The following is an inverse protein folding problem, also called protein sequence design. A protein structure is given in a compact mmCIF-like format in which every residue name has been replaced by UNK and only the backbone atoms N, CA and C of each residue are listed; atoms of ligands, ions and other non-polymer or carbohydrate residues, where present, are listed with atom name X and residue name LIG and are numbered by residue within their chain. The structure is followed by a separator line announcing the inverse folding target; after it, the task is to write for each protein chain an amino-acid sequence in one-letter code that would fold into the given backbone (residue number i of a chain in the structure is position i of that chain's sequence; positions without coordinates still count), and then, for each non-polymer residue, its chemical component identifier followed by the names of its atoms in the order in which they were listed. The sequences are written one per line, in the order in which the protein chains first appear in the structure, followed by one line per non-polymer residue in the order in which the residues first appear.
data_IF_068558095963
#
_entry.id   IF_068558095963
#
_cell.length_a   1.000
_cell.length_b   1.000
_cell.length_c   1.000
_cell.angle_alpha   90.00
_cell.angle_beta   90.00
_cell.angle_gamma   90.00
#
_symmetry.space_group_name_H-M   'P 1'
#
loop_
_entity.id
_entity.type
_entity.pdbx_description
1 polymer ?
#
# COMPACT_ATOMS: atom_id res chain seq x y z
N UNK A 1 20.51 -16.13 -11.59
CA UNK A 1 21.25 -15.21 -10.16
C UNK A 1 20.82 -15.95 -9.00
N UNK A 2 20.85 -16.19 -8.40
CA UNK A 2 20.78 -16.98 -6.94
C UNK A 2 20.03 -15.34 -6.42
N UNK A 3 18.87 -15.85 -5.69
CA UNK A 3 18.07 -14.51 -4.99
C UNK A 3 18.77 -14.52 -3.76
N UNK A 4 19.55 -13.03 -3.28
CA UNK A 4 20.38 -12.93 -1.89
C UNK A 4 19.23 -13.27 -0.57
N UNK A 5 17.91 -12.71 -0.61
CA UNK A 5 17.11 -13.19 -0.20
C UNK A 5 16.70 -14.60 0.40
N UNK A 6 16.69 -15.71 -0.20
CA UNK A 6 16.35 -17.00 -0.36
C UNK A 6 17.73 -17.30 0.18
N UNK A 7 19.09 -17.33 -0.45
CA UNK A 7 20.18 -17.66 0.01
C UNK A 7 20.08 -17.18 1.72
N UNK A 8 19.60 -15.89 2.15
CA UNK A 8 19.32 -15.56 3.78
C UNK A 8 18.41 -16.14 4.50
N UNK A 9 17.78 -17.02 3.97
CA UNK A 9 16.30 -18.05 4.54
C UNK A 9 16.92 -18.52 6.47
N UNK A 10 18.01 -19.66 5.72
CA UNK A 10 18.63 -20.12 7.59
C UNK A 10 19.28 -18.39 8.69
N UNK A 11 19.33 -17.33 7.90
CA UNK A 11 20.37 -16.96 8.21
C UNK A 11 19.15 -15.98 9.49
N UNK A 12 18.40 -15.96 8.41
CA UNK A 12 16.88 -15.53 8.97
C UNK A 12 16.22 -16.03 10.57
N UNK A 13 16.29 -17.42 10.41
CA UNK A 13 15.51 -18.43 11.20
C UNK A 13 16.27 -18.49 12.51
N UNK A 14 17.91 -17.88 12.29
CA UNK A 14 19.24 -18.41 13.02
C UNK A 14 19.01 -17.09 13.74
N UNK A 15 18.57 -15.89 13.27
CA UNK A 15 19.05 -14.60 14.22
C UNK A 15 17.01 -14.26 14.51
N UNK A 16 16.15 -14.63 14.33
CA UNK A 16 15.48 -14.78 15.04
C UNK A 16 14.89 -15.64 16.24
N UNK A 17 15.71 -16.75 16.52
CA UNK A 17 15.75 -17.86 17.18
C UNK A 17 16.31 -16.86 18.45
N UNK A 18 17.57 -16.62 18.29
CA UNK A 18 18.71 -15.46 18.79
C UNK A 18 17.57 -14.88 19.98
N UNK A 19 17.14 -13.74 18.87
CA UNK A 19 16.17 -12.17 18.93
C UNK A 19 15.22 -13.17 20.13
N UNK A 20 14.88 -13.74 19.90
CA UNK A 20 13.56 -14.46 20.61
C UNK A 20 14.31 -14.93 22.09
N UNK A 21 15.57 -15.81 21.85
CA UNK A 21 16.24 -16.20 23.54
C UNK A 21 16.42 -14.67 24.52
N UNK A 22 16.89 -13.78 23.64
CA UNK A 22 17.21 -12.54 23.99
C UNK A 22 15.95 -12.01 24.64
N UNK A 23 15.12 -11.29 23.66
CA UNK A 23 13.81 -10.76 24.21
C UNK A 23 13.26 -11.31 25.33
N UNK A 24 13.22 -12.46 25.03
CA UNK A 24 12.18 -13.66 26.48
C UNK A 24 13.02 -13.51 27.70
N UNK A 25 14.57 -13.76 27.88
CA UNK A 25 15.51 -13.24 29.08
C UNK A 25 14.99 -11.92 29.62
N UNK A 26 15.32 -11.30 28.75
CA UNK A 26 14.69 -9.08 29.34
C UNK A 26 13.60 -9.46 30.19
N UNK A 27 12.40 -9.80 29.53
CA UNK A 27 10.80 -9.91 29.76
C UNK A 27 11.35 -10.70 31.56
N UNK A 28 11.36 -11.96 30.84
CA UNK A 28 11.53 -12.53 32.39
C UNK A 28 12.22 -11.94 33.49
N UNK A 29 13.27 -10.99 33.43
CA UNK A 29 14.07 -10.00 34.28
C UNK A 29 13.17 -8.69 34.39
N UNK A 30 11.84 -8.89 34.01
CA UNK A 30 10.83 -7.74 34.29
C UNK A 30 11.27 -6.23 33.80
N UNK A 31 11.93 -6.75 32.44
CA UNK A 31 11.59 -5.59 31.58
C UNK A 31 11.13 -5.32 30.82
N UNK A 32 10.12 -4.27 30.81
CA UNK A 32 8.78 -3.72 29.95
C UNK A 32 9.22 -3.26 28.66
N UNK A 33 9.91 -2.71 28.89
CA UNK A 33 10.65 -2.23 27.12
C UNK A 33 10.89 -2.73 26.40
N UNK A 34 10.64 -3.95 26.52
CA UNK A 34 10.88 -5.01 24.96
C UNK A 34 9.19 -5.66 24.75
N UNK A 35 8.30 -5.72 23.90
CA UNK A 35 7.50 -6.16 23.47
C UNK A 35 7.69 -8.18 23.37
N UNK A 36 8.76 -7.98 22.76
CA UNK A 36 9.26 -9.37 22.29
C UNK A 36 8.42 -10.24 20.99
N UNK A 37 8.38 -11.43 21.01
CA UNK A 37 7.45 -12.59 20.28
C UNK A 37 5.87 -12.59 21.03
N UNK A 38 5.41 -12.66 20.15
CA UNK A 38 3.64 -12.82 20.19
C UNK A 38 3.36 -13.78 18.86
N UNK A 39 2.97 -15.27 19.71
CA UNK A 39 2.56 -16.58 18.65
C UNK A 39 2.08 -16.27 17.46
N UNK A 40 0.86 -15.86 17.30
CA UNK A 40 -0.07 -15.67 16.38
C UNK A 40 0.06 -14.65 15.61
N UNK A 41 0.80 -13.65 15.83
CA UNK A 41 1.15 -12.31 15.35
C UNK A 41 2.64 -12.87 14.65
N UNK A 42 3.42 -13.85 15.53
CA UNK A 42 4.81 -14.58 14.52
C UNK A 42 4.53 -15.09 13.33
N UNK A 43 2.86 -15.85 13.44
CA UNK A 43 2.86 -17.18 12.44
C UNK A 43 1.89 -16.03 11.41
N UNK A 44 1.71 -15.04 11.60
CA UNK A 44 1.08 -14.35 10.64
C UNK A 44 2.11 -13.38 9.52
N UNK A 45 3.16 -13.24 10.65
CA UNK A 45 4.33 -12.32 9.52
C UNK A 45 5.42 -13.77 9.04
N UNK A 46 5.50 -14.71 9.54
CA UNK A 46 5.52 -16.01 8.49
C UNK A 46 5.02 -16.45 7.16
N UNK A 47 3.79 -16.46 7.60
CA UNK A 47 2.33 -17.05 6.28
C UNK A 47 2.72 -16.16 5.65
N UNK A 48 2.49 -14.61 5.59
CA UNK A 48 2.50 -13.52 4.92
C UNK A 48 4.11 -13.35 4.08
N UNK A 49 5.38 -13.76 5.04
CA UNK A 49 6.21 -13.98 3.95
C UNK A 49 6.36 -15.02 3.03
N UNK A 50 6.23 -16.41 3.30
CA UNK A 50 5.86 -17.41 2.42
C UNK A 50 4.55 -17.06 1.41
N UNK A 51 3.73 -16.08 1.47
CA UNK A 51 2.31 -15.94 0.34
C UNK A 51 3.26 -14.59 -0.27
N UNK A 52 4.35 -14.28 0.37
CA UNK A 52 4.77 -13.03 -0.85
C UNK A 52 5.63 -13.60 -1.54
N UNK A 53 6.29 -14.95 -1.51
CA UNK A 53 7.59 -15.54 -2.49
C UNK A 53 6.51 -16.43 -3.70
N UNK A 54 5.64 -16.85 -2.67
CA UNK A 54 4.63 -17.79 -3.95
C UNK A 54 3.65 -16.84 -4.75
N UNK A 55 3.23 -15.44 -4.28
CA UNK A 55 2.20 -14.86 -5.38
C UNK A 55 2.88 -14.52 -6.34
N UNK A 56 3.74 -14.09 -6.58
CA UNK A 56 4.21 -13.99 -7.95
C UNK A 56 4.17 -14.56 -9.11
N UNK A 57 4.49 -15.67 -8.31
CA UNK A 57 4.28 -16.88 -9.55
C UNK A 57 2.67 -17.67 -9.68
N UNK A 58 2.10 -17.15 -9.23
CA UNK A 58 0.54 -17.44 -9.20
C UNK A 58 0.11 -16.38 -9.80
N UNK A 59 0.28 -15.10 -9.28
CA UNK A 59 -0.03 -13.77 -9.84
C UNK A 59 0.38 -13.43 -11.71
N UNK A 60 1.39 -14.04 -11.27
CA UNK A 60 1.78 -13.72 -13.16
C UNK A 60 1.15 -14.60 -13.81
N UNK A 61 0.71 -15.82 -13.85
CA UNK A 61 -0.40 -16.83 -14.41
C UNK A 61 -1.92 -15.80 -14.41
N UNK A 62 -2.24 -15.52 -13.39
CA UNK A 62 -3.51 -15.31 -13.03
C UNK A 62 -3.39 -13.74 -13.74
N UNK A 63 -3.31 -13.18 -13.52
CA UNK A 63 -2.94 -11.71 -14.60
C UNK A 63 -2.79 -11.68 -16.20
N UNK A 64 -2.17 -12.73 -16.79
CA UNK A 64 -1.54 -12.88 -17.62
C UNK A 64 -2.85 -12.52 -18.76
N UNK A 65 -3.72 -13.25 -18.64
CA UNK A 65 -5.28 -12.67 -19.34
C UNK A 65 -6.03 -11.73 -19.44
N UNK A 66 -6.05 -10.94 -18.61
CA UNK A 66 -6.54 -9.46 -18.65
C UNK A 66 -5.61 -8.36 -18.63
N UNK A 67 -4.46 -9.00 -18.66
CA UNK A 67 -3.44 -7.55 -19.66
C UNK A 67 -2.97 -7.16 -20.63
N UNK A 68 -3.92 -5.78 -20.69
CA UNK A 68 -3.98 -5.04 -21.87
C UNK A 68 -2.76 -5.56 -22.67
N UNK A 69 -3.19 -5.48 -23.81
CA UNK A 69 -1.77 -5.88 -25.05
C UNK A 69 -1.35 -7.51 -24.96
N UNK A 70 -1.42 -8.21 -23.92
CA UNK A 70 -0.74 -9.31 -23.66
C UNK A 70 -1.80 -10.24 -23.63
N UNK A 71 -2.97 -10.16 -23.02
CA UNK A 71 -3.86 -11.14 -22.67
C UNK A 71 -5.42 -11.49 -23.36
N UNK A 72 -5.89 -12.06 -23.76
CA UNK A 72 -7.21 -12.41 -24.81
C UNK A 72 -8.16 -11.30 -24.06
N UNK A 73 -8.17 -11.22 -22.60
CA UNK A 73 -9.68 -10.74 -22.12
C UNK A 73 -9.19 -9.17 -21.71
N UNK A 74 -7.85 -8.77 -21.91
CA UNK A 74 -7.43 -7.14 -21.95
C UNK A 74 -8.07 -6.32 -22.45
N UNK A 75 -8.33 -6.43 -23.91
CA UNK A 75 -9.66 -5.44 -24.08
C UNK A 75 -11.01 -5.28 -23.61
N UNK A 76 -11.62 -6.70 -23.41
CA UNK A 76 -12.82 -6.90 -22.55
C UNK A 76 -12.97 -5.99 -21.22
N UNK A 77 -11.42 -6.55 -20.44
CA UNK A 77 -11.12 -5.75 -18.88
C UNK A 77 -11.55 -4.06 -18.95
N UNK A 78 -10.94 -3.70 -20.03
CA UNK A 78 -10.71 -2.51 -20.62
C UNK A 78 -11.82 -1.84 -21.01
N UNK A 79 -12.92 -2.16 -21.66
CA UNK A 79 -13.69 -2.15 -22.50
C UNK A 79 -15.04 -2.42 -21.62
N UNK A 80 -14.90 -3.01 -20.09
CA UNK A 80 -16.01 -3.13 -19.09
C UNK A 80 -15.63 -2.20 -17.57
N UNK A 81 -14.27 -1.46 -17.87
CA UNK A 81 -14.02 -0.91 -17.08
C UNK A 81 -14.67 1.12 -17.51
N UNK A 82 -14.58 0.90 -19.17
CA UNK A 82 -14.95 2.30 -19.66
C UNK A 82 -16.63 2.46 -19.66
N UNK A 83 -17.44 1.22 -19.81
CA UNK A 83 -18.30 1.18 -19.88
C UNK A 83 -19.43 1.20 -17.92
N UNK A 84 -18.31 0.52 -17.86
CA UNK A 84 -18.77 0.67 -15.86
C UNK A 84 -18.50 2.41 -15.72
N UNK A 85 -17.76 3.10 -15.92
CA UNK A 85 -17.51 4.42 -15.49
C UNK A 85 -18.46 5.41 -16.30
N UNK A 86 -18.93 4.95 -17.52
CA UNK A 86 -20.16 5.57 -18.36
C UNK A 86 -21.47 5.96 -17.57
N UNK A 87 -21.71 4.25 -17.40
CA UNK A 87 -23.16 3.91 -16.33
C UNK A 87 -22.87 4.56 -14.97
N UNK A 88 -22.02 4.40 -14.42
CA UNK A 88 -21.59 5.16 -12.92
C UNK A 88 -22.23 6.77 -13.14
N UNK A 89 -21.45 7.35 -14.12
CA UNK A 89 -21.86 8.87 -14.56
C UNK A 89 -23.23 8.76 -14.75
N UNK A 90 -23.45 8.07 -15.46
CA UNK A 90 -25.29 8.51 -16.04
C UNK A 90 -26.20 8.10 -14.51
N UNK A 91 -25.56 7.29 -14.13
CA UNK A 91 -26.48 7.25 -12.62
C UNK A 91 -26.18 8.23 -11.54
N UNK A 92 -25.14 8.92 -11.52
CA UNK A 92 -24.80 9.64 -10.50
C UNK A 92 -25.79 11.14 -11.20
N UNK A 93 -25.68 11.42 -12.72
CA UNK A 93 -26.36 12.64 -12.92
C UNK A 93 -28.00 12.38 -12.84
N UNK A 94 -28.60 10.92 -12.68
CA UNK A 94 -29.99 10.45 -12.45
C UNK A 94 -30.16 10.99 -10.96
N UNK A 95 -29.57 10.80 -10.44
CA UNK A 95 -29.75 10.78 -8.76
C UNK A 95 -29.57 12.20 -8.36
N UNK A 96 -28.48 12.91 -8.91
CA UNK A 96 -29.03 14.27 -8.30
C UNK A 96 -29.61 15.22 -8.85
N UNK A 97 -30.05 14.98 -10.22
CA UNK A 97 -31.38 15.63 -10.99
C UNK A 97 -32.47 15.10 -10.07
N UNK A 98 -32.49 14.03 -9.89
CA UNK A 98 -34.02 13.87 -8.74
C UNK A 98 -33.94 13.93 -7.44
N UNK A 99 -32.87 15.10 -6.70
CA UNK A 99 -32.58 15.55 -5.36
C UNK A 99 -33.01 16.59 -5.84
N UNK A 100 -32.33 17.23 -6.92
CA UNK A 100 -32.99 19.05 -6.93
C UNK A 100 -34.39 18.92 -6.92
N UNK A 101 -35.08 17.83 -7.72
CA UNK A 101 -36.43 17.80 -7.82
C UNK A 101 -37.39 17.56 -6.74
N UNK A 102 -36.77 16.83 -5.49
CA UNK A 102 -37.63 16.32 -4.82
C UNK A 102 -37.67 17.96 -3.50
N UNK A 103 -36.92 18.62 -3.54
CA UNK A 103 -36.78 20.07 -3.09
C UNK A 103 -37.80 21.12 -3.37
N UNK A 104 -37.75 20.97 -4.59
CA UNK A 104 -38.70 22.14 -5.34
C UNK A 104 -40.42 21.87 -5.10
N UNK A 105 -40.68 20.60 -5.25
CA UNK A 105 -41.64 20.23 -5.25
C UNK A 105 -42.55 19.98 -3.44
N UNK A 106 -42.41 20.91 -3.31
CA UNK A 106 -43.07 21.18 -1.27
C UNK A 106 -44.62 20.27 -1.45
N UNK A 107 -44.83 19.79 -0.42
CA UNK A 107 -45.90 18.87 -0.16
C UNK A 107 -46.72 17.92 -1.48
N UNK A 108 -47.13 16.88 -1.12
CA UNK A 108 -47.66 15.84 -1.96
C UNK A 108 -49.12 16.02 -2.02
N UNK A 109 -49.52 17.44 -2.98
CA UNK A 109 -51.19 17.61 -2.95
C UNK A 109 -51.66 17.14 -4.16
N UNK A 110 -50.95 16.31 -5.22
CA UNK A 110 -51.39 15.99 -6.93
C UNK A 110 -51.45 14.33 -6.69
N UNK A 111 -51.99 13.58 -7.74
CA UNK A 111 -52.13 12.03 -7.54
C UNK A 111 -50.58 12.13 -8.80
N UNK A 112 -50.33 10.51 -8.81
CA UNK A 112 -49.13 10.76 -8.75
C UNK A 112 -49.18 11.03 -10.74
N UNK A 113 -48.00 11.24 -11.19
CA UNK A 113 -47.95 12.11 -12.80
C UNK A 113 -47.00 10.53 -13.13
N UNK A 114 -47.85 10.41 -14.35
CA UNK A 114 -46.64 9.01 -15.20
C UNK A 114 -45.47 9.53 -15.19
N UNK A 115 -44.68 10.73 -15.03
CA UNK A 115 -43.45 11.12 -14.91
C UNK A 115 -43.04 11.46 -13.74
N UNK A 116 -43.15 11.22 -13.17
CA UNK A 116 -43.22 11.49 -11.22
C UNK A 116 -42.83 10.21 -10.85
N UNK A 117 -43.40 9.02 -11.69
CA UNK A 117 -43.50 7.31 -11.56
C UNK A 117 -41.82 6.71 -12.28
N UNK A 118 -41.88 7.60 -13.72
CA UNK A 118 -40.69 7.20 -14.20
C UNK A 118 -39.71 7.69 -13.75
N UNK A 119 -39.73 9.00 -13.08
CA UNK A 119 -38.44 9.54 -12.64
C UNK A 119 -38.07 8.87 -10.94
N UNK A 120 -39.10 8.20 -10.10
CA UNK A 120 -39.11 7.52 -9.04
C UNK A 120 -38.19 5.92 -9.40
N UNK A 121 -38.61 5.48 -11.09
CA UNK A 121 -38.09 4.02 -11.11
C UNK A 121 -36.94 4.55 -11.79
N UNK A 122 -36.42 5.39 -12.14
CA UNK A 122 -35.16 5.80 -13.32
C UNK A 122 -34.21 6.01 -11.62
N UNK A 123 -34.50 6.83 -10.46
CA UNK A 123 -34.04 6.79 -9.14
C UNK A 123 -33.90 5.41 -8.44
N UNK A 124 -34.46 4.41 -8.61
CA UNK A 124 -33.91 2.84 -8.40
C UNK A 124 -33.05 2.34 -8.90
N UNK A 125 -33.19 1.94 -10.10
CA UNK A 125 -32.48 1.75 -10.89
C UNK A 125 -30.48 2.38 -10.98
N UNK A 126 -31.21 3.74 -10.81
CA UNK A 126 -29.52 4.52 -10.60
C UNK A 126 -28.79 3.99 -9.50
N UNK A 127 -29.73 3.62 -7.95
CA UNK A 127 -29.22 3.92 -7.09
C UNK A 127 -28.81 2.40 -6.64
N UNK A 128 -29.21 1.12 -7.57
CA UNK A 128 -28.76 0.16 -7.67
C UNK A 128 -27.45 -0.16 -8.52
N UNK A 129 -27.29 0.66 -9.43
CA UNK A 129 -26.31 0.54 -10.49
C UNK A 129 -24.90 1.26 -10.12
N UNK A 130 -25.32 2.29 -9.44
CA UNK A 130 -24.00 3.26 -9.27
C UNK A 130 -22.72 2.76 -8.15
N UNK A 131 -23.23 2.17 -7.59
CA UNK A 131 -22.09 1.24 -6.40
C UNK A 131 -21.48 0.56 -7.01
N UNK A 132 -22.36 -0.72 -7.65
CA UNK A 132 -21.33 -2.27 -8.29
C UNK A 132 -20.82 -1.74 -10.01
N UNK A 133 -20.85 -0.93 -10.40
CA UNK A 133 -20.58 -0.18 -11.58
C UNK A 133 -19.14 0.89 -11.65
N UNK A 134 -19.42 1.65 -10.26
CA UNK A 134 -17.83 2.34 -9.71
C UNK A 134 -17.22 1.61 -9.64
N UNK A 135 -17.23 0.33 -8.45
CA UNK A 135 -16.67 -0.70 -7.92
C UNK A 135 -15.56 -1.30 -9.48
N UNK A 136 -16.29 -1.59 -10.55
CA UNK A 136 -16.21 -2.26 -11.60
C UNK A 136 -15.29 -1.24 -12.35
N UNK A 137 -15.45 -0.11 -12.22
CA UNK A 137 -14.74 0.77 -13.14
C UNK A 137 -13.37 1.07 -12.12
N UNK A 138 -13.53 1.14 -11.16
CA UNK A 138 -12.33 1.70 -10.52
C UNK A 138 -11.02 0.31 -10.44
N UNK A 139 -11.85 -0.92 -10.13
CA UNK A 139 -11.01 -1.68 -9.64
C UNK A 139 -10.54 -3.01 -11.23
N UNK A 140 -11.23 -2.41 -12.48
CA UNK A 140 -10.95 -2.89 -13.75
C UNK A 140 -9.58 -1.27 -14.18
N UNK A 141 -9.79 -0.75 -14.30
CA UNK A 141 -9.19 0.76 -14.31
C UNK A 141 -7.76 0.42 -13.46
N UNK A 142 -8.00 0.23 -12.30
CA UNK A 142 -6.35 0.01 -11.04
C UNK A 142 -5.82 -1.68 -12.24
N UNK A 143 -6.13 -2.20 -12.19
CA UNK A 143 -6.08 -3.81 -12.55
C UNK A 143 -5.06 -3.72 -14.00
N UNK A 144 -6.29 -2.82 -14.86
CA UNK A 144 -5.58 -2.64 -16.48
C UNK A 144 -4.14 -2.11 -16.31
N UNK A 145 -4.63 -0.73 -15.20
CA UNK A 145 -3.14 0.56 -15.23
C UNK A 145 -2.49 -0.49 -15.10
N UNK A 146 -2.05 -1.22 -13.09
CA UNK A 146 -0.64 -1.65 -12.70
C UNK A 146 -0.55 -2.94 -13.78
N UNK A 147 -1.38 -3.68 -14.28
CA UNK A 147 -0.90 -4.68 -15.19
C UNK A 147 0.05 -4.24 -16.49
N UNK A 148 -0.31 -3.48 -16.71
CA UNK A 148 0.42 -2.78 -17.69
C UNK A 148 1.37 -1.92 -17.78
N UNK A 149 1.53 -1.48 -16.58
CA UNK A 149 2.59 -0.75 -15.82
C UNK A 149 3.80 -1.50 -15.84
N UNK A 150 3.82 -2.68 -14.63
CA UNK A 150 4.45 -3.73 -14.36
C UNK A 150 4.97 -4.88 -15.66
N UNK A 151 4.53 -5.00 -16.78
CA UNK A 151 4.44 -5.29 -17.99
C UNK A 151 5.61 -4.49 -18.86
N UNK A 152 5.41 -3.10 -18.90
CA UNK A 152 6.10 -2.10 -19.63
C UNK A 152 7.77 -1.57 -18.73
N UNK A 153 7.76 -1.76 -17.68
CA UNK A 153 8.49 -1.00 -16.83
C UNK A 153 9.37 -2.06 -16.42
N UNK A 154 9.38 -3.49 -17.43
CA UNK A 154 10.77 -4.47 -16.28
C UNK A 154 11.92 -3.47 -17.05
N UNK A 155 13.04 -4.13 -15.89
CA UNK A 155 14.29 -3.93 -16.34
C UNK A 155 14.95 -4.22 -17.25
N UNK A 156 14.91 -5.49 -18.06
CA UNK A 156 15.12 -6.10 -19.03
C UNK A 156 14.02 -5.73 -20.25
N UNK A 157 13.36 -5.15 -20.17
CA UNK A 157 12.44 -4.29 -21.25
C UNK A 157 13.31 -3.36 -21.39
N UNK A 158 13.10 -2.27 -20.15
CA UNK A 158 13.89 -0.99 -20.37
C UNK A 158 15.57 -0.88 -20.57
N UNK A 159 15.86 -2.21 -20.27
CA UNK A 159 17.18 -1.93 -20.61
C UNK A 159 17.96 -2.51 -22.10
N UNK A 160 16.95 -3.08 -22.68
CA UNK A 160 17.00 -3.35 -24.18
C UNK A 160 16.68 -2.16 -25.50
N UNK A 161 15.99 -1.14 -24.57
CA UNK A 161 15.91 0.29 -25.31
C UNK A 161 16.99 1.09 -25.00
N UNK A 162 17.67 0.95 -24.24
CA UNK A 162 18.99 1.66 -24.15
C UNK A 162 20.46 1.65 -24.25
N UNK A 163 21.34 2.51 -24.94
CA UNK A 163 22.39 2.16 -25.12
C UNK A 163 23.41 2.48 -24.34
N UNK A 164 23.04 2.87 -23.04
CA UNK A 164 23.98 3.40 -22.07
C UNK A 164 24.40 1.82 -21.11
N UNK A 165 25.63 1.45 -20.54
CA UNK A 165 26.35 0.55 -19.75
C UNK A 165 26.73 0.75 -18.94
N UNK A 166 26.95 1.22 -18.06
CA UNK A 166 27.85 1.52 -16.67
C UNK A 166 28.71 0.26 -16.08
N UNK A 167 28.01 -1.38 -16.81
CA UNK A 167 29.26 -2.36 -16.44
C UNK A 167 28.72 -2.58 -15.15
N UNK A 168 29.60 -3.57 -14.36
CA UNK A 168 29.54 -4.79 -13.14
C UNK A 168 30.41 -4.37 -12.23
N UNK A 169 31.47 -2.95 -12.29
CA UNK A 169 32.70 -2.83 -11.58
C UNK A 169 32.13 -2.83 -10.35
N UNK A 170 32.89 -2.28 -9.35
CA UNK A 170 32.46 -1.56 -7.47
C UNK A 170 32.02 -0.61 -7.91
N UNK A 171 31.93 0.63 -8.93
CA UNK A 171 31.50 1.88 -8.93
C UNK A 171 30.19 2.03 -9.07
N UNK A 172 29.97 1.09 -10.46
CA UNK A 172 28.58 0.69 -10.62
C UNK A 172 27.73 -0.26 -9.77
N UNK A 173 28.22 -0.73 -9.18
CA UNK A 173 27.26 -1.21 -8.09
C UNK A 173 27.38 -0.82 -7.03
N UNK A 174 27.92 0.04 -6.30
CA UNK A 174 27.88 1.36 -5.34
C UNK A 174 26.84 2.23 -6.10
N UNK A 175 26.60 2.70 -6.76
CA UNK A 175 25.93 3.25 -7.36
C UNK A 175 24.41 3.04 -7.71
N UNK A 176 24.45 1.61 -8.33
CA UNK A 176 23.11 0.72 -8.46
C UNK A 176 22.63 0.71 -6.77
N UNK A 177 23.18 0.69 -6.08
CA UNK A 177 22.96 0.48 -4.71
C UNK A 177 22.33 1.77 -3.93
N UNK A 178 22.81 2.52 -4.47
CA UNK A 178 22.46 4.57 -3.84
C UNK A 178 21.00 4.12 -4.90
N UNK A 179 21.12 4.29 -5.84
CA UNK A 179 20.26 4.63 -6.73
C UNK A 179 19.42 4.01 -6.44
N UNK A 180 19.07 2.60 -6.28
CA UNK A 180 17.93 1.87 -5.73
C UNK A 180 17.66 2.72 -3.83
N UNK A 181 18.05 2.62 -3.49
CA UNK A 181 18.47 3.44 -2.03
C UNK A 181 17.08 4.54 -2.07
N UNK A 182 17.50 5.46 -3.05
CA UNK A 182 17.09 6.70 -3.29
C UNK A 182 15.61 6.43 -3.96
N UNK A 183 15.39 6.09 -4.70
CA UNK A 183 14.12 5.00 -5.69
C UNK A 183 13.24 4.98 -4.49
N UNK A 184 13.68 3.84 -4.00
CA UNK A 184 13.00 3.09 -2.80
C UNK A 184 12.24 4.07 -1.75
N UNK A 185 12.99 4.86 -1.28
CA UNK A 185 12.73 5.98 -0.11
C UNK A 185 11.42 6.36 -0.55
N UNK A 186 11.16 7.07 -2.28
CA UNK A 186 9.98 7.92 -2.91
C UNK A 186 9.07 6.61 -3.14
N UNK A 187 9.54 5.34 -3.12
CA UNK A 187 8.22 4.67 -3.27
C UNK A 187 7.60 4.25 -2.01
N UNK A 188 8.75 4.30 -1.27
CA UNK A 188 8.21 3.83 0.51
C UNK A 188 6.66 5.42 1.06
N UNK A 189 7.60 6.18 0.96
CA UNK A 189 6.80 7.51 1.14
C UNK A 189 5.53 7.58 0.32
N UNK A 190 5.50 6.96 -1.30
CA UNK A 190 4.04 7.03 -1.83
C UNK A 190 3.22 5.89 -1.31
N UNK A 191 4.00 4.62 -0.38
CA UNK A 191 3.30 3.62 -0.47
C UNK A 191 2.54 4.21 1.21
N UNK A 192 2.79 5.35 1.75
CA UNK A 192 1.88 6.06 3.02
C UNK A 192 1.49 6.90 2.45
N UNK A 193 1.49 7.96 1.31
CA UNK A 193 0.65 8.99 0.72
C UNK A 193 -0.50 8.77 -0.04
N UNK A 194 -0.39 7.32 -0.88
CA UNK A 194 -1.93 7.20 -1.58
C UNK A 194 -2.47 5.54 -1.25
N UNK A 195 -3.74 5.39 -0.43
CA UNK A 195 -4.64 5.15 0.19
C UNK A 195 -4.50 3.17 -0.71
N UNK A 196 -4.42 3.46 -2.36
CA UNK A 196 -4.19 2.07 -2.79
C UNK A 196 -2.76 1.66 -2.60
N UNK A 197 -1.51 1.77 -2.70
CA UNK A 197 -0.14 1.41 -2.39
C UNK A 197 -0.35 1.11 -0.77
N UNK A 198 -0.81 1.77 0.47
CA UNK A 198 -0.91 1.89 1.45
C UNK A 198 -1.93 0.72 1.97
N UNK A 199 -2.92 -0.32 0.90
CA UNK A 199 -3.67 -0.98 1.17
C UNK A 199 -2.45 -2.56 0.89
N UNK A 200 -1.09 -2.02 0.17
CA UNK A 200 -0.45 -3.42 -0.10
C UNK A 200 0.54 -2.93 1.38
N UNK A 201 0.77 -2.01 1.70
CA UNK A 201 1.85 -1.41 2.72
C UNK A 201 1.52 -2.09 4.12
N UNK A 202 0.39 -2.03 4.24
CA UNK A 202 -0.34 -1.59 5.50
C UNK A 202 -0.46 -3.11 6.20
N UNK A 203 -0.47 -4.19 5.52
CA UNK A 203 0.17 -5.46 6.03
C UNK A 203 1.09 -5.43 6.49
N UNK A 204 2.35 -4.79 6.46
CA UNK A 204 3.46 -4.84 6.59
C UNK A 204 3.47 -4.00 8.11
N UNK A 205 3.41 -3.03 8.32
CA UNK A 205 2.69 -1.61 9.91
C UNK A 205 1.88 -3.21 10.43
N UNK A 206 0.93 -3.67 9.81
CA UNK A 206 -0.55 -4.60 10.50
C UNK A 206 0.17 -5.54 12.14
N UNK A 207 1.38 -5.58 12.37
CA UNK A 207 1.96 -6.07 13.57
C UNK A 207 1.87 -5.35 14.60
N UNK A 208 0.98 -6.07 15.75
CA UNK A 208 1.59 -5.58 16.77
C UNK A 208 2.56 -5.34 17.67
N UNK A 209 3.63 -6.08 17.34
CA UNK A 209 4.75 -6.58 18.37
C UNK A 209 6.34 -6.27 17.15
N UNK A 210 7.32 -6.06 17.08
CA UNK A 210 8.33 -5.04 16.81
C UNK A 210 9.51 -6.21 17.22
N UNK A 211 10.39 -7.32 16.04
CA UNK A 211 11.01 -8.33 16.24
C UNK A 211 11.40 -8.50 14.68
N UNK A 212 12.40 -9.10 14.39
CA UNK A 212 12.97 -9.97 13.34
C UNK A 212 12.05 -10.46 12.41
N UNK A 213 10.86 -11.54 13.15
CA UNK A 213 9.62 -11.43 12.26
C UNK A 213 9.01 -10.99 11.39
N UNK A 214 9.07 -9.49 11.99
CA UNK A 214 7.80 -8.22 11.03
C UNK A 214 8.38 -7.85 9.92
N UNK A 215 10.04 -7.81 9.86
CA UNK A 215 10.65 -7.74 8.48
C UNK A 215 9.74 -9.07 7.58
N UNK A 216 9.31 -10.14 8.10
CA UNK A 216 8.99 -11.16 7.17
C UNK A 216 7.43 -11.09 6.32
N UNK A 217 7.03 -9.93 7.51
CA UNK A 217 5.12 -9.77 7.18
C UNK A 217 5.31 -8.85 5.93
N UNK A 218 5.40 -9.62 4.55
CA UNK A 218 5.77 -8.79 3.45
C UNK A 218 4.20 -8.90 2.64
N UNK A 219 3.88 -7.99 1.83
CA UNK A 219 2.76 -8.14 1.29
C UNK A 219 2.57 -9.43 -0.08
N UNK A 220 1.21 -10.03 -0.48
CA UNK A 220 1.27 -10.71 -1.10
C UNK A 220 0.85 -10.51 -2.49
N UNK A 221 0.02 -8.74 -2.19
CA UNK A 221 -0.47 -8.00 -3.03
C UNK A 221 0.63 -7.47 -4.23
N UNK A 222 2.01 -7.25 -3.81
CA UNK A 222 2.94 -7.08 -4.49
C UNK A 222 2.98 -6.59 -6.20
N UNK A 223 2.28 -7.45 -6.88
CA UNK A 223 2.40 -7.98 -8.11
C UNK A 223 1.06 -6.75 -8.38
N UNK A 224 0.15 -6.03 -7.63
CA UNK A 224 -0.54 -4.99 -8.10
C UNK A 224 0.03 -3.79 -8.39
N UNK A 225 1.12 -3.72 -7.34
CA UNK A 225 1.31 -2.30 -6.71
C UNK A 225 3.03 -2.20 -7.37
N UNK A 226 3.22 -2.97 -8.06
CA UNK A 226 4.19 -2.77 -8.73
C UNK A 226 4.91 -1.56 -9.16
N UNK A 227 4.80 -0.34 -8.60
CA UNK A 227 4.80 0.55 -8.22
C UNK A 227 6.99 1.27 -8.51
N UNK A 228 7.53 0.45 -8.00
CA UNK A 228 8.63 0.27 -7.84
C UNK A 228 9.32 0.34 -9.30
N UNK A 229 9.35 1.27 -9.66
CA UNK A 229 10.04 1.49 -11.41
C UNK A 229 12.02 1.01 -11.06
N UNK A 230 11.91 0.15 -10.53
CA UNK A 230 13.41 -0.90 -11.01
C UNK A 230 13.68 -1.11 -12.04
N UNK A 231 12.82 -0.68 -13.47
CA UNK A 231 13.41 -0.46 -14.53
C UNK A 231 13.89 0.61 -14.82
N UNK A 232 13.58 2.13 -13.94
CA UNK A 232 13.71 3.24 -14.25
C UNK A 232 15.71 3.35 -14.05
N UNK A 233 16.23 2.39 -12.87
CA UNK A 233 17.60 2.01 -13.15
C UNK A 233 18.19 1.91 -14.25
N UNK A 234 17.50 0.44 -14.89
CA UNK A 234 17.96 0.58 -16.09
C UNK A 234 17.85 0.95 -17.51
N UNK A 235 17.44 2.36 -17.30
CA UNK A 235 17.12 3.65 -18.48
C UNK A 235 18.61 4.43 -17.82
N UNK A 236 18.67 4.22 -16.65
CA UNK A 236 20.23 4.97 -16.47
C UNK A 236 21.49 4.21 -16.95
N UNK A 237 21.27 2.95 -17.27
CA UNK A 237 22.65 2.19 -17.85
C UNK A 237 23.02 0.89 -16.57
N UNK A 238 22.41 1.24 -15.80
CA UNK A 238 22.22 -0.36 -14.45
C UNK A 238 21.91 -1.46 -15.52
N UNK A 239 22.71 -2.60 -15.44
CA UNK A 239 22.31 -3.74 -15.82
C UNK A 239 21.23 -4.76 -15.03
N UNK A 240 20.22 -5.24 -15.48
CA UNK A 240 19.13 -5.75 -14.90
C UNK A 240 19.89 -6.51 -13.63
N UNK A 241 20.80 -7.32 -13.94
CA UNK A 241 21.42 -8.45 -12.94
C UNK A 241 21.63 -7.26 -11.61
N UNK A 242 22.52 -6.31 -11.83
CA UNK A 242 22.70 -5.65 -11.00
C UNK A 242 21.64 -4.75 -10.01
N UNK A 243 20.95 -4.24 -10.67
CA UNK A 243 19.15 -3.91 -10.52
C UNK A 243 19.17 -4.75 -9.42
N UNK A 244 18.73 -6.06 -9.31
CA UNK A 244 18.45 -7.02 -8.62
C UNK A 244 19.16 -7.37 -7.32
N UNK A 245 20.84 -7.70 -8.20
CA UNK A 245 21.97 -7.54 -6.30
C UNK A 245 21.54 -6.02 -5.75
N UNK A 246 21.18 -4.88 -6.06
CA UNK A 246 21.12 -3.87 -5.06
C UNK A 246 19.70 -4.09 -4.50
N UNK A 247 18.78 -4.62 -4.96
CA UNK A 247 17.17 -5.18 -3.82
C UNK A 247 17.48 -6.24 -3.16
N UNK A 248 18.13 -7.16 -3.52
CA UNK A 248 18.69 -7.77 -1.91
C UNK A 248 19.71 -7.23 -1.66
N UNK A 249 20.26 -6.66 -1.72
CA UNK A 249 21.42 -5.92 -0.69
C UNK A 249 20.47 -4.80 -0.25
N UNK A 250 19.52 -4.33 -0.63
CA UNK A 250 18.30 -3.31 0.12
C UNK A 250 17.50 -4.22 1.30
N UNK A 251 16.95 -5.40 0.55
CA UNK A 251 16.10 -5.91 1.64
C UNK A 251 16.90 -6.71 2.80
N UNK A 252 17.94 -7.15 2.35
CA UNK A 252 19.01 -7.74 3.70
C UNK A 252 19.29 -7.06 4.95
N UNK A 253 19.34 -5.50 4.31
CA UNK A 253 19.52 -4.49 5.06
C UNK A 253 18.41 -3.99 6.27
N UNK A 254 17.30 -4.17 5.31
CA UNK A 254 16.02 -3.62 6.19
C UNK A 254 15.49 -4.67 6.80
N UNK A 255 16.06 -5.83 6.94
CA UNK A 255 15.52 -6.94 7.79
C UNK A 255 16.27 -7.31 9.00
N UNK A 256 17.23 -6.62 9.57
CA UNK A 256 18.05 -6.21 10.64
C UNK A 256 17.64 -4.94 11.62
N UNK A 257 16.87 -4.06 11.09
CA UNK A 257 16.58 -2.84 12.05
C UNK A 257 15.15 -3.09 11.92
N UNK A 258 14.76 -4.32 12.09
CA UNK A 258 13.41 -4.75 12.46
C UNK A 258 13.69 -5.35 13.73
N UNK A 259 13.92 -4.88 14.80
CA UNK A 259 13.98 -5.06 16.09
C UNK A 259 14.39 -3.81 17.09
N UNK A 260 13.69 -4.56 18.76
CA UNK A 260 13.76 -3.66 19.51
C UNK A 260 15.06 -4.13 20.54
N UNK A 261 15.62 -5.64 20.44
CA UNK A 261 17.23 -5.61 21.27
C UNK A 261 18.39 -5.01 20.28
N UNK A 262 18.06 -3.51 19.65
CA UNK A 262 19.22 -3.07 19.13
C UNK A 262 18.67 -1.53 19.63
N UNK A 263 19.41 -0.74 20.05
CA UNK A 263 18.97 0.64 20.85
C UNK A 263 19.49 1.76 19.79
N UNK A 264 19.79 2.72 20.02
CA UNK A 264 20.50 3.87 19.59
C UNK A 264 21.52 3.62 18.98
N UNK A 265 22.36 3.54 17.94
CA UNK A 265 23.55 3.68 17.27
C UNK A 265 24.21 4.84 17.18
N UNK A 266 24.26 6.37 17.91
CA UNK A 266 24.74 7.27 18.22
C UNK A 266 24.36 8.07 16.37
N UNK A 267 26.28 8.38 16.32
CA UNK A 267 26.67 8.81 15.43
C UNK A 267 26.41 8.01 14.16
N UNK A 268 26.26 7.00 13.94
CA UNK A 268 25.99 6.01 12.64
C UNK A 268 24.48 6.43 12.23
N UNK A 269 23.25 6.90 13.04
CA UNK A 269 22.36 7.52 13.28
C UNK A 269 22.09 8.48 12.24
N UNK A 270 22.86 9.56 12.02
CA UNK A 270 23.09 10.47 10.99
C UNK A 270 23.24 10.37 9.61
N UNK A 271 23.57 9.33 9.28
CA UNK A 271 23.47 9.07 7.95
C UNK A 271 22.67 7.72 7.58
N UNK A 272 22.49 6.55 8.78
CA UNK A 272 22.01 5.18 7.95
C UNK A 272 20.86 5.16 9.15
N UNK A 273 19.99 4.75 8.12
CA UNK A 273 18.20 4.11 8.49
C UNK A 273 18.94 2.63 10.27
N UNK A 274 18.37 2.99 10.80
CA UNK A 274 18.63 2.11 11.97
C UNK A 274 17.56 1.76 12.74
N UNK A 275 17.65 0.75 13.89
CA UNK A 275 16.38 -0.01 14.33
C UNK A 275 15.90 1.37 14.54
N UNK A 276 16.24 2.22 15.88
CA UNK A 276 15.52 3.13 16.26
C UNK A 276 14.81 3.96 15.60
N UNK A 277 15.11 4.36 14.39
CA UNK A 277 14.84 5.14 13.31
C UNK A 277 13.21 4.33 12.52
N UNK A 278 13.50 2.80 12.07
CA UNK A 278 12.60 1.93 12.08
C UNK A 278 11.49 1.95 12.69
N UNK A 279 12.13 2.02 14.17
CA UNK A 279 10.32 1.98 14.79
C UNK A 279 10.09 2.62 15.22
N UNK A 280 10.47 4.32 15.11
CA UNK A 280 9.07 5.60 14.32
C UNK A 280 8.92 5.05 13.49
N UNK A 281 9.03 5.06 12.22
CA UNK A 281 8.35 4.17 11.08
C UNK A 281 7.14 3.57 11.46
N UNK A 282 7.61 2.28 12.22
CA UNK A 282 6.38 1.26 12.56
C UNK A 282 5.34 1.86 13.52
N UNK A 283 5.91 3.38 13.95
CA UNK A 283 4.90 3.76 14.87
C UNK A 283 3.67 4.30 15.05
N UNK A 284 2.53 3.89 15.54
CA UNK A 284 1.20 4.44 15.37
C UNK A 284 1.04 5.83 16.13
N UNK A 285 1.76 6.59 17.17
CA UNK A 285 2.04 7.16 18.05
C UNK A 285 1.93 8.86 16.64
N UNK A 286 0.86 9.67 17.57
CA UNK A 286 0.87 10.87 16.10
C UNK A 286 2.03 11.29 15.40
N UNK A 287 2.95 11.90 16.50
CA UNK A 287 4.30 12.40 15.61
C UNK A 287 4.94 10.75 15.06
N UNK A 288 4.70 10.01 15.40
CA UNK A 288 5.62 9.29 13.77
C UNK A 288 4.64 8.43 12.78
N UNK A 289 3.29 9.17 12.42
CA UNK A 289 3.00 8.69 11.27
C UNK A 289 3.45 9.51 10.33
N UNK A 290 3.98 8.79 9.08
CA UNK A 290 4.40 8.99 7.63
C UNK A 290 6.16 9.56 7.98
N UNK A 291 6.48 9.05 9.22
CA UNK A 291 8.26 9.58 8.80
C UNK A 291 9.08 8.02 8.70
N UNK A 292 10.07 8.44 8.62
CA UNK A 292 11.62 7.75 8.04
C UNK A 292 11.02 6.65 7.12
N UNK A 293 10.98 7.02 6.32
CA UNK A 293 10.70 6.02 4.83
C UNK A 293 12.22 5.71 4.29
N UNK A 294 13.57 5.77 4.87
CA UNK A 294 14.66 5.49 4.44
C UNK A 294 14.73 3.89 4.42
N UNK A 295 15.48 3.25 3.57
CA UNK A 295 15.94 1.85 3.44
C UNK A 295 17.58 1.79 4.35
N UNK A 296 18.46 2.12 3.30
CA UNK A 296 20.09 1.76 4.27
C UNK A 296 19.67 3.25 4.79
N UNK A 297 19.34 4.58 3.88
CA UNK A 297 20.58 6.13 4.33
C UNK A 297 19.18 6.45 4.82
N UNK A 298 19.28 7.16 6.15
CA UNK A 298 18.27 8.15 6.69
C UNK A 298 18.43 9.61 5.83
N UNK A 299 19.56 9.90 5.10
CA UNK A 299 19.42 11.13 4.86
C UNK A 299 18.43 11.43 3.68
N UNK A 300 17.49 11.08 3.35
CA UNK A 300 16.51 11.05 2.65
C UNK A 300 15.39 12.03 3.31
N UNK A 301 15.37 11.11 4.39
CA UNK A 301 14.10 11.68 5.15
C UNK A 301 14.98 12.57 5.86
N UNK A 302 15.47 13.66 5.96
CA UNK A 302 16.34 14.30 6.17
C UNK A 302 16.12 15.80 5.42
N UNK A 303 16.62 15.14 4.38
CA UNK A 303 16.63 15.78 2.93
C UNK A 303 15.09 16.22 2.46
N UNK A 304 13.94 15.76 2.88
CA UNK A 304 13.00 15.84 1.91
C UNK A 304 11.75 16.10 3.07
N UNK A 305 12.63 16.64 4.01
CA UNK A 305 11.67 16.94 5.31
C UNK A 305 10.74 15.47 6.29
N UNK A 306 10.60 14.12 5.94
CA UNK A 306 10.40 13.23 6.58
C UNK A 306 10.77 12.43 8.17
N UNK A 307 12.34 13.07 8.20
CA UNK A 307 13.00 12.45 9.63
C UNK A 307 12.52 12.68 10.75
N UNK A 308 12.00 11.46 11.72
CA UNK A 308 11.73 12.10 13.12
C UNK A 308 12.80 11.27 14.43
N UNK A 309 12.81 11.54 15.05
CA UNK A 309 13.78 10.75 15.97
C UNK A 309 12.56 9.94 17.05
N UNK A 310 13.74 8.96 17.63
CA UNK A 310 12.80 8.47 18.35
C UNK A 310 12.67 8.65 19.91
N UNK A 311 11.81 9.76 20.29
CA UNK A 311 12.05 10.49 21.47
C UNK A 311 11.08 9.97 22.20
N UNK A 312 9.81 9.09 22.00
CA UNK A 312 8.88 8.86 22.62
C UNK A 312 8.36 7.31 22.56
N UNK A 313 8.11 5.88 23.53
CA UNK A 313 8.01 5.20 23.56
C UNK A 313 7.28 4.93 22.22
N UNK A 314 7.34 3.73 21.24
CA UNK A 314 6.69 3.51 20.14
C UNK A 314 5.56 2.48 20.49
N UNK A 315 4.61 3.22 19.97
CA UNK A 315 3.61 2.02 20.09
C UNK A 315 3.23 1.26 18.58
N UNK A 316 3.27 0.15 18.79
CA UNK A 316 3.10 -0.52 17.30
C UNK A 316 1.60 -1.27 16.78
N UNK A 317 1.54 -1.40 15.79
CA UNK A 317 0.51 -1.68 14.88
C UNK A 317 -0.23 -0.42 13.63
N UNK A 318 -1.04 -0.47 13.78
CA UNK A 318 -2.08 0.42 12.97
C UNK A 318 -3.01 1.32 14.20
N UNK A 319 -3.21 2.65 13.62
CA UNK A 319 -4.04 3.60 14.30
C UNK A 319 -5.55 2.74 14.58
N UNK A 320 -5.80 2.02 13.91
CA UNK A 320 -7.06 1.45 14.26
C UNK A 320 -6.71 -0.48 13.77
N UNK A 321 -6.23 -1.18 15.02
CA UNK A 321 -6.18 -2.55 14.66
C UNK A 321 -6.47 -3.51 13.75
N UNK A 322 -6.15 -4.54 12.96
CA UNK A 322 -7.28 -5.18 12.43
C UNK A 322 -7.98 -6.06 13.12
N UNK A 323 -7.91 -6.52 14.21
CA UNK A 323 -7.93 -7.74 15.64
C UNK A 323 -7.96 -8.77 14.93
N UNK A 324 -7.34 -9.39 14.20
CA UNK A 324 -7.04 -10.76 13.68
C UNK A 324 -5.83 -11.03 12.92
N UNK A 325 -5.17 -12.10 13.31
CA UNK A 325 -3.73 -12.70 13.29
C UNK A 325 -4.43 -13.68 11.33
N UNK A 326 -5.63 -14.03 11.17
CA UNK A 326 -5.48 -14.17 10.18
C UNK A 326 -5.16 -13.91 8.99
N UNK A 327 -4.26 -14.69 7.72
CA UNK A 327 -3.32 -13.96 6.88
C UNK A 327 -4.46 -13.08 5.55
N UNK A 328 -5.67 -14.40 5.16
CA UNK A 328 -6.17 -13.55 4.17
C UNK A 328 -7.22 -12.11 4.67
N UNK A 329 -7.25 -11.65 5.91
CA UNK A 329 -7.86 -10.83 5.93
C UNK A 329 -7.25 -9.34 6.14
N UNK A 330 -5.43 -9.56 7.05
CA UNK A 330 -4.62 -9.44 6.81
C UNK A 330 -4.08 -8.58 5.16
N UNK A 331 -4.40 -9.32 4.07
CA UNK A 331 -3.72 -8.94 2.92
C UNK A 331 -5.13 -8.14 2.10
N UNK A 332 -6.51 -8.28 3.08
CA UNK A 332 -7.61 -7.69 2.15
C UNK A 332 -8.74 -7.00 2.67
N UNK A 333 -8.30 -6.02 3.81
CA UNK A 333 -8.66 -5.80 4.40
C UNK A 333 -9.37 -4.24 3.65
N UNK A 334 -8.14 -3.43 3.44
CA UNK A 334 -7.75 -1.99 3.33
C UNK A 334 -7.96 -1.85 1.65
N UNK A 335 -8.39 -3.14 0.96
CA UNK A 335 -8.64 -3.35 -0.49
C UNK A 335 -10.32 -3.10 -0.36
N UNK A 336 -10.90 -4.40 0.53
CA UNK A 336 -12.40 -4.06 0.53
C UNK A 336 -12.80 -2.88 1.38
N UNK A 337 -12.17 -1.95 2.29
CA UNK A 337 -12.40 -0.78 2.87
C UNK A 337 -12.79 0.04 1.30
N UNK A 338 -11.50 -0.12 0.99
CA UNK A 338 -11.44 0.88 -0.87
C UNK A 338 -12.73 0.55 -1.75
N UNK A 339 -12.88 -0.66 -1.93
CA UNK A 339 -14.10 -0.85 -3.02
C UNK A 339 -15.49 -0.61 -2.29
N UNK A 340 -15.61 -0.78 -0.92
CA UNK A 340 -16.93 -0.29 0.09
C UNK A 340 -16.59 1.37 0.13
N UNK A 341 -15.70 1.59 -0.32
CA UNK A 341 -15.86 3.32 -0.06
C UNK A 341 -16.03 3.83 -1.49
N UNK A 342 -15.89 3.38 -2.53
CA UNK A 342 -15.86 3.56 -3.74
C UNK A 342 -17.48 3.37 -4.19
N UNK A 343 -18.04 2.15 -3.33
CA UNK A 343 -19.23 1.57 -3.80
C UNK A 343 -20.46 2.36 -3.04
N UNK A 344 -19.77 3.35 -2.18
CA UNK A 344 -20.98 4.80 -1.31
C UNK A 344 -20.49 5.50 -1.74
N UNK A 345 -19.92 5.94 -2.34
CA UNK A 345 -19.44 7.31 -3.13
C UNK A 345 -20.37 7.78 -4.24
N UNK A 346 -20.92 9.18 -4.46
CA UNK A 346 -22.00 10.46 -4.75
C UNK A 346 -21.13 11.11 -5.93
N UNK A 347 -19.91 10.77 -6.33
CA UNK A 347 -19.35 11.27 -7.09
C UNK A 347 -17.79 10.71 -7.23
N UNK A 348 -17.32 11.24 -8.86
CA UNK A 348 -15.95 10.66 -9.03
C UNK A 348 -14.80 11.11 -7.78
N UNK A 349 -15.06 12.45 -7.78
CA UNK A 349 -13.55 13.21 -6.90
C UNK A 349 -13.74 12.57 -5.68
N UNK A 350 -14.44 11.39 -5.21
CA UNK A 350 -14.74 11.20 -3.81
C UNK A 350 -14.30 10.13 -4.19
N UNK A 351 -14.95 8.77 -5.26
CA UNK A 351 -14.23 8.08 -5.71
C UNK A 351 -13.02 7.79 -5.69
N UNK A 352 -12.08 8.77 -6.33
CA UNK A 352 -11.00 8.60 -6.95
C UNK A 352 -9.77 9.51 -5.64
N UNK A 353 -10.62 10.23 -4.53
CA UNK A 353 -9.74 10.40 -3.54
C UNK A 353 -9.75 9.21 -2.42
N UNK A 354 -10.79 8.53 -2.34
CA UNK A 354 -10.62 7.29 -1.65
C UNK A 354 -9.64 6.05 -2.30
N UNK A 355 -9.32 6.10 -3.38
CA UNK A 355 -8.50 5.15 -3.72
C UNK A 355 -6.80 5.90 -3.72
N UNK A 356 -6.73 7.03 -4.06
CA UNK A 356 -5.24 7.98 -4.69
C UNK A 356 -4.94 8.48 -3.69
N UNK A 357 -5.74 9.49 -3.15
CA UNK A 357 -5.55 9.99 -1.38
C UNK A 357 -4.95 8.65 -0.56
N UNK A 358 -4.13 9.86 0.49
CA UNK A 358 -3.60 8.84 1.57
C UNK A 358 -4.73 8.55 2.83
N UNK A 359 -4.30 7.36 3.38
CA UNK A 359 -5.01 7.32 4.43
C UNK A 359 -5.76 8.13 5.83
N UNK A 360 -5.30 9.18 6.07
CA UNK A 360 -5.70 10.10 6.83
C UNK A 360 -7.30 11.15 5.84
N UNK A 361 -6.94 11.51 4.10
CA UNK A 361 -8.11 11.98 3.96
C UNK A 361 -8.94 10.98 4.19
N UNK A 362 -9.08 9.25 4.07
CA UNK A 362 -10.60 8.79 4.18
C UNK A 362 -10.56 8.87 5.66
N UNK A 363 -10.10 8.65 6.55
CA UNK A 363 -10.76 9.27 7.70
C UNK A 363 -11.10 10.41 8.21
N UNK A 364 -10.70 11.32 7.97
CA UNK A 364 -11.24 12.56 7.96
C UNK A 364 -12.42 13.14 6.80
N UNK A 365 -12.68 12.08 5.50
CA UNK A 365 -13.58 12.16 4.78
C UNK A 365 -14.89 11.37 5.58
N UNK A 366 -15.02 10.40 5.99
CA UNK A 366 -15.36 8.99 6.78
C UNK A 366 -15.98 10.18 8.17
N UNK A 367 -15.38 10.92 9.03
CA UNK A 367 -15.68 11.91 9.86
C UNK A 367 -16.69 12.73 9.67
N UNK A 368 -16.53 13.50 8.45
CA UNK A 368 -17.39 14.97 8.04
C UNK A 368 -18.73 14.18 7.75
N UNK A 369 -18.82 12.69 7.11
CA UNK A 369 -20.18 12.39 7.14
C UNK A 369 -21.06 12.12 8.05
N UNK A 370 -20.51 11.82 9.45
CA UNK A 370 -20.47 11.68 10.70
C UNK A 370 -21.11 12.65 11.42
N UNK A 371 -20.25 13.64 11.36
CA UNK A 371 -21.33 14.97 11.91
C UNK A 371 -22.21 15.65 11.40
N UNK A 372 -22.71 15.62 12.46
CA UNK A 372 -24.44 16.47 12.14
C UNK A 372 -24.04 18.12 11.42
N UNK A 373 -25.42 18.02 10.32
CA UNK A 373 -24.85 19.11 9.28
C UNK A 373 -25.18 20.30 10.28
N UNK A 374 -24.83 21.98 10.42
CA UNK A 374 -25.22 22.77 11.67
C UNK A 374 -25.97 23.08 10.64
N UNK A 375 -27.81 22.91 11.48
CA UNK A 375 -29.09 23.28 11.29
C UNK A 375 -28.74 24.73 10.53
N UNK A 376 -28.92 24.75 9.08
CA UNK A 376 -29.00 25.99 8.41
C UNK A 376 -29.55 27.05 9.16
N UNK A 377 -28.80 27.79 9.35
CA UNK A 377 -29.31 29.18 10.32
C UNK A 377 -30.08 29.82 9.46
N UNK A 378 -31.60 29.89 10.52
CA UNK A 378 -32.54 31.17 10.57
C UNK A 378 -31.84 32.20 10.47
N UNK A 379 -31.85 32.99 9.31
CA UNK A 379 -31.29 34.70 9.46
C UNK A 379 -32.77 35.19 9.25
#
# INVERSE_FOLDING_TARGET
MVDLTVVAIPGYFGTMGAEYAYTKRRREAGDESVLGYERDDTLASLAMGVGSLLAPMVMAKVLKPVTPGRGKLGRALVLTAVGAAAVTTAADAVLRRTEDGDEEDGVPTAPPDANRERRRKARRIARKLVGPAGVTAVAGGVVAGTTTWATRTTANRLWRRHRRDLGTGALATVGAVLAWDFIYYWNHRFMHESRWLWAIHVVHHSSERYNLSTALRQPVADAFGAFVPTGLLSLLGFRPQLVETARGVNLLYQYWIHTEAIGKLGRAEDILNTPSHHRVHHGSNPEYIDRNHGSILIIWDRLFGTFQREDERVVYGLTKNIESFHPARIATHEHADILRDVAHSTNWPDRMGFVFRGPGWAYERHAARHEPQPAAGVA
#
